data_IF_989504707496
#
_entry.id   IF_989504707496
#
_cell.length_a   1.000
_cell.length_b   1.000
_cell.length_c   1.000
_cell.angle_alpha   90.00
_cell.angle_beta   90.00
_cell.angle_gamma   90.00
#
_symmetry.space_group_name_H-M   'P 1'
#
loop_
_entity.id
_entity.type
_entity.pdbx_description
1 polymer ?
#
# COMPACT_ATOMS: atom_id res chain seq x y z
N UNK A 1 13.73 8.29 -8.32
CA UNK A 1 14.44 7.86 -6.81
C UNK A 1 12.77 8.55 -5.74
N UNK A 2 12.58 9.38 -5.53
CA UNK A 2 11.36 10.22 -4.72
C UNK A 2 10.33 9.43 -5.35
N UNK A 3 9.73 9.79 -6.40
CA UNK A 3 8.87 9.36 -7.49
C UNK A 3 8.60 7.60 -7.47
N UNK A 4 9.30 7.18 -7.77
CA UNK A 4 10.03 5.40 -7.47
C UNK A 4 9.17 5.32 -5.94
N UNK A 5 9.76 5.66 -4.99
CA UNK A 5 9.62 4.96 -3.83
C UNK A 5 8.06 5.49 -3.50
N UNK A 6 7.11 6.62 -4.10
CA UNK A 6 6.05 6.93 -4.26
C UNK A 6 5.06 5.93 -5.23
N UNK A 7 5.66 5.52 -6.23
CA UNK A 7 5.04 4.23 -7.31
C UNK A 7 4.98 3.30 -6.35
N UNK A 8 6.44 2.61 -6.20
CA UNK A 8 6.04 1.44 -5.23
C UNK A 8 5.36 1.37 -3.86
N UNK A 9 5.60 2.48 -3.10
CA UNK A 9 3.90 2.94 -1.91
C UNK A 9 2.55 2.22 -2.53
N UNK A 10 2.39 2.86 -3.93
CA UNK A 10 0.78 2.60 -4.18
C UNK A 10 0.80 1.40 -4.26
N UNK A 11 1.53 0.79 -5.48
CA UNK A 11 1.50 -0.82 -5.92
C UNK A 11 1.55 -1.99 -4.69
N UNK A 12 2.35 -1.55 -3.15
CA UNK A 12 1.81 -2.51 -1.87
C UNK A 12 0.58 -2.18 -1.69
N UNK A 13 0.14 -1.04 -1.96
CA UNK A 13 -1.67 -0.65 -1.06
C UNK A 13 -1.95 -1.47 -1.86
N UNK A 14 -1.86 -1.56 -3.34
CA UNK A 14 -2.98 -2.34 -4.05
C UNK A 14 -2.72 -3.82 -4.34
N UNK A 15 -1.51 -3.91 -3.85
CA UNK A 15 -1.52 -5.96 -3.62
C UNK A 15 -1.93 -6.45 -2.48
N UNK A 16 -1.93 -5.79 -1.39
CA UNK A 16 -2.13 -6.07 -0.14
C UNK A 16 -4.28 -6.30 -0.43
N UNK A 17 -4.65 -4.98 -1.07
CA UNK A 17 -5.79 -5.20 -1.33
C UNK A 17 -6.80 -6.53 -1.52
N UNK A 18 -5.52 -7.33 -2.34
CA UNK A 18 -5.85 -8.09 -3.69
C UNK A 18 -5.22 -9.19 -2.84
N UNK A 19 -4.37 -9.39 -1.67
CA UNK A 19 -4.33 -10.26 -0.74
C UNK A 19 -4.91 -10.72 0.35
N UNK A 20 -5.71 -9.15 0.90
CA UNK A 20 -7.28 -9.57 1.48
C UNK A 20 -8.17 -9.90 0.77
N UNK A 21 -8.68 -9.83 -0.38
CA UNK A 21 -9.53 -10.28 -1.44
C UNK A 21 -9.37 -12.24 -1.09
N UNK A 22 -8.19 -12.21 -1.19
CA UNK A 22 -7.69 -13.69 -1.07
C UNK A 22 -7.69 -14.52 -0.24
N UNK A 23 -8.03 -13.87 0.83
CA UNK A 23 -7.89 -14.22 2.48
C UNK A 23 -8.79 -14.71 2.70
N UNK A 24 -9.78 -13.58 1.99
CA UNK A 24 -11.65 -13.35 2.78
C UNK A 24 -12.20 -14.44 1.76
N UNK A 25 -11.92 -14.82 0.42
CA UNK A 25 -12.22 -16.20 -0.11
C UNK A 25 -11.96 -17.23 0.05
N UNK A 26 -11.02 -17.69 0.65
CA UNK A 26 -10.03 -18.62 1.10
C UNK A 26 -11.00 -19.44 2.97
N UNK A 27 -11.30 -18.36 3.57
CA UNK A 27 -12.08 -18.22 4.92
C UNK A 27 -13.63 -18.76 4.95
N UNK A 28 -14.16 -18.16 3.70
CA UNK A 28 -15.77 -18.51 3.25
C UNK A 28 -15.64 -19.93 2.70
N UNK A 29 -14.88 -20.31 1.72
CA UNK A 29 -14.91 -21.77 0.84
C UNK A 29 -14.41 -22.94 2.25
N UNK A 30 -13.60 -22.48 2.55
CA UNK A 30 -12.13 -23.67 3.36
C UNK A 30 -13.36 -24.78 4.53
N UNK A 31 -15.20 -24.62 4.51
CA UNK A 31 -15.52 -25.30 5.07
C UNK A 31 -16.31 -25.87 4.42
N UNK A 32 -16.34 -25.64 2.82
CA UNK A 32 -17.38 -26.32 1.94
C UNK A 32 -17.15 -27.46 1.57
N UNK A 33 -17.92 -28.39 1.09
CA UNK A 33 -18.05 -29.62 0.48
C UNK A 33 -16.85 -29.45 -0.95
N UNK A 34 -15.41 -30.07 -0.80
CA UNK A 34 -14.58 -30.37 -1.72
C UNK A 34 -15.16 -30.58 -3.07
N UNK A 35 -16.58 -31.56 -3.59
CA UNK A 35 -16.94 -31.57 -4.34
C UNK A 35 -17.78 -30.41 -4.75
N UNK A 36 -18.23 -29.14 -4.20
CA UNK A 36 -18.76 -28.78 -4.61
C UNK A 36 -18.07 -27.85 -5.78
N UNK A 37 -19.21 -27.31 -7.25
CA UNK A 37 -18.44 -26.78 -8.07
C UNK A 37 -18.03 -25.32 -7.62
N UNK A 38 -17.08 -24.69 -8.41
CA UNK A 38 -17.01 -23.39 -8.12
C UNK A 38 -16.73 -22.94 -9.65
N UNK A 39 -16.38 -21.84 -9.80
CA UNK A 39 -16.58 -20.93 -11.25
C UNK A 39 -15.39 -20.23 -10.89
N UNK A 40 -14.16 -20.15 -11.91
CA UNK A 40 -13.45 -19.13 -12.08
C UNK A 40 -13.70 -17.93 -13.11
N UNK A 41 -13.67 -17.18 -13.14
CA UNK A 41 -13.64 -15.92 -14.30
C UNK A 41 -12.55 -15.44 -15.02
N UNK A 42 -11.93 -16.02 -16.10
CA UNK A 42 -10.59 -15.39 -16.48
C UNK A 42 -11.50 -14.61 -18.02
N UNK A 43 -10.85 -13.59 -18.02
CA UNK A 43 -10.90 -13.17 -19.65
C UNK A 43 -12.41 -13.04 -20.26
N UNK A 44 -13.40 -12.94 -19.21
CA UNK A 44 -14.68 -13.26 -19.90
C UNK A 44 -15.58 -14.46 -19.45
N UNK A 45 -14.75 -15.57 -19.53
CA UNK A 45 -15.06 -16.24 -20.00
C UNK A 45 -15.17 -17.37 -18.41
N UNK A 46 -16.44 -18.02 -17.78
CA UNK A 46 -16.58 -18.72 -16.49
C UNK A 46 -16.27 -20.16 -16.65
N UNK A 47 -14.49 -20.41 -15.65
CA UNK A 47 -14.13 -22.00 -16.01
C UNK A 47 -14.56 -22.69 -14.81
N UNK A 48 -14.97 -23.88 -15.15
CA UNK A 48 -15.62 -24.46 -13.92
C UNK A 48 -14.48 -25.36 -13.30
N UNK A 49 -14.59 -25.50 -12.10
CA UNK A 49 -13.41 -25.94 -11.21
C UNK A 49 -14.09 -26.50 -10.23
N UNK A 50 -13.40 -27.20 -8.81
CA UNK A 50 -14.31 -28.07 -7.77
C UNK A 50 -13.33 -26.99 -6.75
N UNK A 51 -14.36 -27.03 -5.18
CA UNK A 51 -13.47 -26.45 -3.77
C UNK A 51 -12.31 -26.91 -4.19
N UNK A 52 -11.79 -28.34 -4.24
CA UNK A 52 -10.31 -28.69 -3.69
C UNK A 52 -9.70 -28.54 -4.79
N UNK A 53 -9.94 -28.25 -6.38
CA UNK A 53 -8.72 -27.21 -6.77
C UNK A 53 -8.59 -26.15 -6.64
N UNK A 54 -9.58 -25.58 -6.38
CA UNK A 54 -9.86 -24.00 -6.25
C UNK A 54 -8.88 -23.27 -5.13
N UNK A 55 -9.22 -24.22 -3.41
CA UNK A 55 -8.53 -23.73 -2.41
C UNK A 55 -6.83 -23.86 -2.88
N UNK A 56 -6.41 -24.57 -3.31
CA UNK A 56 -4.48 -24.78 -3.73
C UNK A 56 -4.22 -23.69 -4.32
N UNK A 57 -5.15 -23.20 -5.40
CA UNK A 57 -4.52 -22.13 -6.23
C UNK A 57 -4.80 -20.88 -6.10
N UNK A 58 -5.72 -20.79 -5.01
CA UNK A 58 -5.81 -19.28 -3.96
C UNK A 58 -5.02 -19.08 -2.98
N UNK A 59 -4.75 -19.79 -2.24
CA UNK A 59 -3.45 -19.89 -1.06
C UNK A 59 -2.12 -20.05 -1.75
N UNK A 60 -2.11 -20.85 -3.05
CA UNK A 60 -0.42 -20.31 -3.93
C UNK A 60 -0.66 -19.02 -4.00
N UNK A 61 -1.56 -18.20 -4.57
CA UNK A 61 -1.42 -16.87 -4.98
C UNK A 61 -1.57 -15.75 -3.84
N UNK A 62 -2.16 -16.48 -2.52
CA UNK A 62 -1.95 -15.55 -1.27
C UNK A 62 -0.88 -15.66 -1.21
N UNK A 63 0.16 -17.00 -1.08
CA UNK A 63 1.57 -16.62 -0.56
C UNK A 63 2.13 -16.11 -2.00
N UNK A 64 2.28 -15.52 -3.19
CA UNK A 64 2.75 -15.48 -3.90
C UNK A 64 2.53 -13.68 -3.74
N UNK A 65 1.53 -13.13 -3.47
CA UNK A 65 1.69 -12.18 -3.55
C UNK A 65 1.66 -11.76 -2.12
N UNK A 66 1.66 -12.09 -1.39
CA UNK A 66 2.56 -11.63 0.23
C UNK A 66 4.12 -11.49 -0.14
N UNK A 67 5.04 -12.44 -0.64
CA UNK A 67 6.04 -12.58 -1.16
C UNK A 67 6.52 -11.43 -1.97
N UNK A 68 5.65 -11.16 -3.07
CA UNK A 68 5.99 -9.83 -3.87
C UNK A 68 5.64 -8.59 -2.93
N UNK A 69 5.11 -8.46 -1.78
CA UNK A 69 4.81 -7.48 -1.00
C UNK A 69 5.98 -6.47 -0.13
N UNK A 70 6.43 -7.85 0.77
CA UNK A 70 7.61 -8.31 1.57
C UNK A 70 9.11 -7.45 0.53
N UNK A 71 8.77 -8.30 -0.49
CA UNK A 71 9.92 -7.98 -1.55
C UNK A 71 9.81 -5.91 -2.02
N UNK A 72 9.03 -5.63 -2.48
CA UNK A 72 8.66 -4.29 -2.59
C UNK A 72 9.05 -3.60 -1.65
N UNK A 73 8.65 -3.60 -0.16
CA UNK A 73 8.79 -3.28 1.12
C UNK A 73 10.72 -3.05 1.32
N UNK A 74 10.96 -4.12 0.80
CA UNK A 74 12.19 -4.13 1.42
C UNK A 74 13.28 -3.26 0.31
N UNK A 75 13.08 -3.17 -0.93
CA UNK A 75 13.44 -2.11 -2.11
C UNK A 75 12.90 -0.73 -1.78
N UNK A 76 11.71 -0.29 -1.12
CA UNK A 76 11.66 0.64 -0.89
C UNK A 76 12.15 1.38 0.37
N UNK A 77 11.77 0.74 1.17
CA UNK A 77 13.09 0.50 2.39
C UNK A 77 14.62 1.18 2.03
N UNK A 78 15.58 0.78 1.15
CA UNK A 78 16.59 0.71 0.78
C UNK A 78 16.58 1.89 -0.08
N UNK A 79 15.28 2.03 -1.01
CA UNK A 79 15.42 3.81 -1.48
C UNK A 79 15.29 4.83 -1.04
N UNK A 80 14.37 4.54 0.42
CA UNK A 80 14.16 5.74 1.04
C UNK A 80 15.53 6.08 2.09
N UNK A 81 15.99 5.19 2.80
CA UNK A 81 17.80 5.33 3.35
C UNK A 81 18.75 5.80 2.16
N UNK A 82 18.70 5.48 0.82
CA UNK A 82 19.39 6.54 -0.02
C UNK A 82 18.72 7.95 -0.19
N UNK A 83 17.14 8.29 -0.07
CA UNK A 83 16.42 9.41 -0.24
C UNK A 83 16.91 10.32 1.00
N UNK A 84 17.46 10.10 2.35
CA UNK A 84 17.61 10.62 3.44
C UNK A 84 19.14 10.67 3.57
N UNK A 85 20.17 9.85 3.07
CA UNK A 85 21.38 10.06 3.37
C UNK A 85 21.89 11.20 2.34
N UNK A 86 20.68 11.23 0.68
CA UNK A 86 21.15 12.26 -0.01
C UNK A 86 20.63 13.87 0.22
N UNK A 87 19.63 13.48 1.22
CA UNK A 87 19.05 14.90 1.58
C UNK A 87 20.11 15.32 2.63
N UNK A 88 20.74 14.26 3.52
CA UNK A 88 21.58 15.11 4.44
C UNK A 88 22.88 15.20 3.87
N UNK A 89 23.07 14.84 3.07
CA UNK A 89 24.24 15.25 2.10
C UNK A 89 24.41 16.42 1.53
N UNK A 90 23.28 16.64 1.04
CA UNK A 90 23.37 18.24 0.07
C UNK A 90 22.64 19.11 0.93
N UNK A 91 21.66 19.10 1.37
CA UNK A 91 20.90 20.04 2.18
C UNK A 91 19.45 20.19 1.60
N UNK A 92 19.53 18.86 0.73
CA UNK A 92 18.35 19.57 0.22
C UNK A 92 16.83 19.61 0.82
N UNK A 93 16.55 20.81 0.72
CA UNK A 93 15.57 21.76 1.11
C UNK A 93 14.13 21.00 0.14
N UNK A 94 13.01 20.62 0.78
CA UNK A 94 12.02 20.32 -0.10
C UNK A 94 11.42 21.62 -0.45
N UNK A 95 10.97 21.82 -1.70
CA UNK A 95 10.16 23.38 -1.69
C UNK A 95 8.98 23.36 -1.27
N UNK A 96 8.81 24.05 0.17
CA UNK A 96 7.59 24.23 0.60
C UNK A 96 7.53 23.97 3.00
N UNK A 97 8.92 24.05 3.15
CA UNK A 97 9.32 23.91 4.09
C UNK A 97 9.82 25.03 4.92
N UNK A 98 9.90 25.91 4.65
CA UNK A 98 10.27 27.13 5.30
C UNK A 98 8.63 28.45 5.09
N UNK A 99 7.93 28.02 5.65
CA UNK A 99 6.81 28.99 5.95
C UNK A 99 6.36 29.17 7.45
N UNK A 100 6.88 29.49 8.43
CA UNK A 100 6.97 29.66 9.35
C UNK A 100 8.01 30.34 10.38
N UNK A 101 7.31 31.24 11.17
CA UNK A 101 8.10 32.84 11.00
C UNK A 101 9.19 33.00 12.44
N UNK A 102 9.83 34.08 11.92
CA UNK A 102 11.10 34.46 12.66
C UNK A 102 11.10 36.04 13.48
N UNK A 103 10.29 36.37 13.78
CA UNK A 103 10.26 37.65 14.69
C UNK A 103 10.91 38.92 14.19
N UNK A 104 9.89 40.00 14.43
CA UNK A 104 10.33 41.40 14.73
C UNK A 104 8.99 41.97 15.02
N UNK A 105 8.86 42.28 16.53
CA UNK A 105 8.91 43.80 17.53
C UNK A 105 7.22 44.43 17.35
N UNK A 106 6.35 44.79 18.29
CA UNK A 106 5.21 45.28 19.06
C UNK A 106 5.10 46.71 17.48
N UNK A 107 3.88 46.76 18.40
CA UNK A 107 3.13 48.00 18.81
C UNK A 107 1.30 48.17 18.42
N UNK A 108 0.39 48.57 19.44
CA UNK A 108 -0.75 49.10 19.78
C UNK A 108 -1.97 48.36 19.29
N UNK A 109 -2.21 48.46 21.12
CA UNK A 109 -3.76 49.36 21.41
C UNK A 109 -4.77 49.36 20.15
N UNK A 110 -6.18 48.31 20.69
CA UNK A 110 -7.36 48.75 20.00
C UNK A 110 -8.38 47.27 20.31
N UNK A 111 -9.23 47.72 21.35
CA UNK A 111 -10.15 46.24 21.56
C UNK A 111 -11.43 45.76 20.72
N UNK A 112 -11.98 44.92 20.91
CA UNK A 112 -13.48 44.57 20.51
C UNK A 112 -13.79 43.22 20.57
N UNK A 113 -14.57 43.17 21.43
CA UNK A 113 -15.38 41.77 21.72
C UNK A 113 -16.48 40.84 21.16
N UNK A 114 -16.46 39.55 21.40
CA UNK A 114 -17.13 38.50 20.62
C UNK A 114 -18.27 39.27 19.97
N UNK A 115 -18.76 38.71 18.99
CA UNK A 115 -19.55 38.38 18.78
C UNK A 115 -20.34 37.14 17.72
#
# INVERSE_FOLDING_TARGET
LSQEVNLARGKIGELAVSLREHVNVLENVKNLDPSRRCFRSVGGVLVERTVKEVIPAVESNAANLRRAIEAIKEQCAVKEAELEALRKKYKIRVQGEDAMPTDARESSSGGGVLA
#
